data_IF_456149540179
#
_entry.id   IF_456149540179
#
_cell.length_a   1.000
_cell.length_b   1.000
_cell.length_c   1.000
_cell.angle_alpha   90.00
_cell.angle_beta   90.00
_cell.angle_gamma   90.00
#
_symmetry.space_group_name_H-M   'P 1'
#
loop_
_entity.id
_entity.type
_entity.pdbx_description
1 polymer ?
#
# COMPACT_ATOMS: atom_id res chain seq x y z
N UNK A 1 -30.49 78.24 -32.88
CA UNK A 1 -29.59 78.25 -32.46
C UNK A 1 -29.31 76.88 -31.97
N UNK A 2 -27.97 76.17 -31.95
CA UNK A 2 -27.59 74.15 -31.61
C UNK A 2 -27.68 74.60 -30.05
N UNK A 3 -28.27 73.19 -29.81
CA UNK A 3 -27.46 72.19 -29.35
C UNK A 3 -28.80 71.10 -28.77
N UNK A 4 -27.86 69.92 -29.49
CA UNK A 4 -27.32 68.87 -29.04
C UNK A 4 -28.17 67.96 -28.28
N UNK A 5 -28.82 66.65 -28.89
CA UNK A 5 -29.13 65.36 -28.62
C UNK A 5 -27.32 64.44 -27.69
N UNK A 6 -28.06 64.21 -26.09
CA UNK A 6 -27.30 63.39 -25.07
C UNK A 6 -27.93 61.49 -25.14
N UNK A 7 -27.40 61.16 -26.05
CA UNK A 7 -27.85 59.81 -25.54
C UNK A 7 -27.04 59.22 -24.58
N UNK A 8 -27.49 58.32 -23.13
CA UNK A 8 -27.13 58.35 -22.25
C UNK A 8 -27.07 56.87 -22.44
N UNK A 9 -26.39 55.85 -22.88
CA UNK A 9 -25.88 54.68 -22.79
C UNK A 9 -25.68 54.36 -21.39
N UNK A 10 -26.54 53.58 -20.80
CA UNK A 10 -26.24 52.58 -19.55
C UNK A 10 -25.32 51.48 -19.79
N UNK A 11 -24.30 51.62 -19.28
CA UNK A 11 -22.93 50.81 -19.69
C UNK A 11 -23.55 49.66 -18.45
N UNK A 12 -23.97 48.49 -18.93
CA UNK A 12 -24.07 47.10 -18.28
C UNK A 12 -22.83 46.48 -17.90
N UNK A 13 -22.46 46.74 -16.68
CA UNK A 13 -21.52 46.08 -16.09
C UNK A 13 -21.62 44.66 -15.51
N UNK A 14 -21.04 44.16 -16.42
CA UNK A 14 -20.97 42.53 -16.35
C UNK A 14 -19.58 42.48 -15.59
N UNK A 15 -20.12 42.20 -14.28
CA UNK A 15 -19.26 41.52 -13.54
C UNK A 15 -18.93 39.77 -13.62
N UNK A 16 -17.28 39.63 -14.50
CA UNK A 16 -17.00 38.74 -14.49
C UNK A 16 -16.52 38.47 -13.52
N UNK A 17 -17.44 37.43 -12.99
CA UNK A 17 -17.21 36.34 -11.65
C UNK A 17 -15.49 35.67 -12.37
N UNK A 18 -14.55 36.11 -12.15
CA UNK A 18 -13.92 34.87 -12.32
C UNK A 18 -13.66 33.44 -11.45
N UNK A 19 -14.48 32.84 -11.76
CA UNK A 19 -14.20 31.72 -11.10
C UNK A 19 -12.52 30.95 -11.46
N UNK A 20 -12.08 31.44 -10.07
CA UNK A 20 -10.71 30.77 -10.17
C UNK A 20 -11.04 29.08 -10.09
N UNK A 21 -10.98 28.25 -11.31
CA UNK A 21 -11.05 26.96 -11.51
C UNK A 21 -9.36 26.60 -10.43
N UNK A 22 -9.79 26.39 -8.84
CA UNK A 22 -8.89 25.92 -8.05
C UNK A 22 -8.86 24.21 -8.57
N UNK A 23 -7.65 24.33 -9.90
CA UNK A 23 -7.50 22.60 -9.99
C UNK A 23 -7.29 22.11 -8.52
N UNK A 24 -8.15 21.04 -8.22
CA UNK A 24 -7.72 20.51 -6.91
C UNK A 24 -5.83 20.17 -7.13
N UNK A 25 -5.48 21.13 -5.94
CA UNK A 25 -3.76 20.42 -6.16
C UNK A 25 -3.64 19.10 -5.44
N UNK A 26 -2.69 18.10 -6.35
CA UNK A 26 -2.45 17.22 -6.03
C UNK A 26 -1.74 16.36 -4.61
N UNK A 27 -2.05 16.16 -3.99
CA UNK A 27 -1.28 16.16 -2.81
C UNK A 27 0.32 15.76 -2.38
N UNK A 28 0.83 15.19 -3.82
CA UNK A 28 2.17 15.04 -4.34
C UNK A 28 2.14 17.42 -3.71
N UNK A 29 1.49 17.76 -4.66
CA UNK A 29 1.80 19.43 -4.65
C UNK A 29 1.47 19.76 -3.55
N UNK A 30 0.96 19.29 -2.56
CA UNK A 30 0.33 19.88 -1.15
C UNK A 30 1.37 19.45 -0.58
N UNK A 31 2.06 18.03 -0.13
CA UNK A 31 2.93 17.91 0.40
C UNK A 31 4.40 18.25 0.27
N UNK A 32 4.97 19.26 -1.23
CA UNK A 32 5.75 19.49 -1.98
C UNK A 32 5.89 20.86 -1.44
N UNK A 33 4.58 21.24 -1.39
CA UNK A 33 4.31 23.30 -0.75
C UNK A 33 4.42 23.03 0.47
N UNK A 34 4.48 22.39 1.55
CA UNK A 34 4.24 22.15 2.89
C UNK A 34 5.64 22.65 3.53
N UNK A 35 5.89 23.32 4.52
CA UNK A 35 7.10 23.64 4.95
C UNK A 35 7.77 22.51 5.90
N UNK A 36 8.98 22.50 5.46
CA UNK A 36 9.85 21.16 6.04
C UNK A 36 9.39 21.17 8.07
N UNK A 37 9.29 19.71 8.52
CA UNK A 37 9.02 19.82 9.53
C UNK A 37 7.34 18.37 9.28
N UNK A 38 6.94 18.21 10.22
CA UNK A 38 5.63 17.22 10.35
C UNK A 38 4.79 17.70 8.76
N UNK A 39 4.46 16.55 8.18
CA UNK A 39 2.88 17.31 7.55
C UNK A 39 2.30 15.72 7.30
N UNK A 40 0.93 16.07 7.61
CA UNK A 40 -0.04 14.94 7.91
C UNK A 40 -1.42 15.04 7.23
N UNK A 41 -1.53 13.70 6.82
CA UNK A 41 -2.99 13.76 6.42
C UNK A 41 -3.60 12.00 6.19
N UNK A 42 -4.73 12.18 5.92
CA UNK A 42 -5.69 10.99 6.63
C UNK A 42 -6.59 10.62 5.18
N UNK A 43 -6.89 9.07 5.27
CA UNK A 43 -7.57 8.62 4.15
C UNK A 43 -8.59 7.30 4.84
N UNK A 44 -9.72 6.82 3.98
CA UNK A 44 -10.78 5.97 4.25
C UNK A 44 -10.08 4.51 4.30
N UNK A 45 -9.78 3.58 5.60
CA UNK A 45 -9.38 2.38 5.73
C UNK A 45 -10.36 1.45 4.91
N UNK A 46 -9.73 0.78 4.14
CA UNK A 46 -10.60 -0.65 3.75
C UNK A 46 -11.75 -0.93 5.11
N UNK A 47 -13.06 -1.94 4.88
CA UNK A 47 -13.21 -2.51 5.61
C UNK A 47 -12.34 -3.37 6.51
N UNK A 48 -12.54 -3.56 7.58
CA UNK A 48 -12.07 -4.96 8.37
C UNK A 48 -10.63 -4.17 8.66
N UNK A 49 -10.34 -3.43 8.93
CA UNK A 49 -9.18 -2.84 9.44
C UNK A 49 -9.71 -2.01 10.43
N UNK A 50 -8.65 -2.14 11.31
CA UNK A 50 -9.05 -1.65 13.09
C UNK A 50 -7.50 -1.35 13.66
N UNK A 51 -7.20 -0.33 14.59
CA UNK A 51 -6.49 0.28 15.15
C UNK A 51 -6.88 0.90 16.42
N UNK A 52 -5.85 0.98 17.40
CA UNK A 52 -5.57 1.56 18.87
C UNK A 52 -5.35 2.64 18.67
N UNK A 53 -5.60 3.29 17.17
CA UNK A 53 -4.53 4.94 17.22
C UNK A 53 -3.32 5.43 17.57
N UNK A 54 -2.60 4.21 18.21
CA UNK A 54 -0.97 4.38 18.05
C UNK A 54 -0.44 3.68 17.64
N UNK A 55 -0.28 2.08 17.91
CA UNK A 55 1.09 1.61 17.29
C UNK A 55 0.38 0.00 16.82
N UNK A 56 -0.74 -0.27 17.36
CA UNK A 56 -1.21 -1.94 16.79
C UNK A 56 -2.16 -1.34 15.66
N UNK A 57 -2.45 -1.88 14.24
CA UNK A 57 -3.15 -2.22 13.70
C UNK A 57 -3.59 -3.61 13.14
N UNK A 58 -4.81 -3.70 13.36
CA UNK A 58 -5.28 -5.31 12.86
C UNK A 58 -6.00 -5.38 11.83
N UNK A 59 -5.89 -6.53 11.20
CA UNK A 59 -7.16 -6.46 9.72
C UNK A 59 -7.44 -7.67 9.38
N UNK A 60 -8.12 -8.63 8.73
CA UNK A 60 -8.54 -9.70 8.01
C UNK A 60 -9.14 -10.41 9.74
N UNK A 61 -9.50 -9.99 10.36
CA UNK A 61 -10.29 -10.49 11.66
C UNK A 61 -11.25 -11.72 11.40
N UNK A 62 -10.52 -13.14 11.57
CA UNK A 62 -12.01 -14.03 12.15
C UNK A 62 -12.08 -14.89 12.98
N UNK A 63 -13.22 -14.56 13.72
CA UNK A 63 -13.03 -15.66 15.05
C UNK A 63 -12.23 -15.27 16.08
N UNK A 64 -12.37 -14.19 16.12
CA UNK A 64 -11.23 -13.22 17.18
C UNK A 64 -9.52 -13.69 16.71
N UNK A 65 -9.04 -14.12 15.56
CA UNK A 65 -8.38 -14.17 15.01
C UNK A 65 -8.11 -13.00 14.34
N UNK A 66 -7.26 -12.07 14.35
CA UNK A 66 -6.68 -10.94 13.74
C UNK A 66 -5.42 -11.38 13.79
N UNK A 67 -4.90 -10.48 11.94
CA UNK A 67 -3.59 -9.98 11.64
C UNK A 67 -3.19 -9.14 12.18
N UNK A 68 -1.97 -8.91 12.82
CA UNK A 68 -1.75 -7.40 13.85
C UNK A 68 -0.33 -7.62 13.14
N UNK A 69 -0.34 -5.80 12.88
CA UNK A 69 1.00 -5.41 12.99
C UNK A 69 1.66 -4.53 13.97
N UNK A 70 2.81 -4.56 14.42
CA UNK A 70 3.40 -3.69 15.31
C UNK A 70 3.80 -2.46 14.31
N UNK A 71 3.54 -1.33 14.16
CA UNK A 71 3.97 -0.14 13.31
C UNK A 71 5.34 1.15 14.05
N UNK A 72 4.80 1.20 14.92
CA UNK A 72 6.18 1.65 15.50
C UNK A 72 5.69 1.86 17.54
N UNK A 73 6.96 1.36 18.00
CA UNK A 73 7.02 1.53 19.39
C UNK A 73 7.25 -0.08 20.68
N UNK A 74 6.99 0.04 21.55
CA UNK A 74 7.18 -1.35 21.65
C UNK A 74 6.18 -2.48 22.64
N UNK A 75 6.19 -3.80 22.61
CA UNK A 75 4.60 -4.58 22.92
C UNK A 75 4.75 -4.11 24.09
N UNK A 76 5.18 -3.84 25.12
CA UNK A 76 5.23 -3.12 26.81
C UNK A 76 4.50 -2.31 27.15
N UNK A 77 3.48 -1.86 26.45
CA UNK A 77 2.70 -0.71 27.25
C UNK A 77 1.65 -1.92 28.18
N UNK A 78 2.19 -2.15 29.47
CA UNK A 78 1.33 -2.02 30.52
C UNK A 78 0.20 -0.62 30.88
N UNK A 79 -0.40 -0.77 29.11
CA UNK A 79 -1.43 0.21 29.73
C UNK A 79 -2.94 -0.67 30.67
N UNK A 80 -2.89 -0.57 31.55
CA UNK A 80 -3.94 -1.53 32.15
C UNK A 80 -5.64 -0.99 31.47
N UNK A 81 -5.64 -0.71 29.99
CA UNK A 81 -6.76 -0.56 29.68
C UNK A 81 -6.41 -1.00 28.17
N UNK A 82 -7.72 -1.44 27.51
CA UNK A 82 -7.54 -1.76 26.18
C UNK A 82 -8.34 -0.62 25.48
N UNK A 83 -7.95 -0.13 24.41
CA UNK A 83 -8.07 1.10 23.78
C UNK A 83 -8.31 -0.16 22.83
N UNK A 84 -10.50 0.59 22.73
CA UNK A 84 -11.17 0.26 21.79
C UNK A 84 -10.49 0.12 20.55
N UNK A 85 -10.78 -1.33 19.55
CA UNK A 85 -10.27 -1.15 18.29
C UNK A 85 -10.83 -0.50 17.17
N UNK A 86 -10.93 0.62 17.63
CA UNK A 86 -11.58 1.56 16.57
C UNK A 86 -11.49 1.76 15.01
N UNK A 87 -12.42 1.40 14.16
CA UNK A 87 -12.42 1.24 12.95
C UNK A 87 -12.16 3.06 12.61
N UNK A 88 -11.21 3.61 12.07
CA UNK A 88 -11.54 4.94 11.60
C UNK A 88 -10.28 5.00 10.40
N UNK A 89 -10.35 6.47 10.07
CA UNK A 89 -9.38 6.19 8.73
C UNK A 89 -7.97 6.18 9.13
N UNK A 90 -7.20 6.01 8.12
CA UNK A 90 -5.88 5.62 7.89
C UNK A 90 -5.12 7.07 8.05
N UNK A 91 -4.26 7.43 9.06
CA UNK A 91 -3.77 8.42 9.17
C UNK A 91 -2.76 8.42 8.56
N UNK A 92 -1.42 9.03 8.01
CA UNK A 92 -0.43 9.41 8.09
C UNK A 92 0.63 10.89 8.21
N UNK A 93 1.81 10.76 8.52
CA UNK A 93 2.51 11.79 9.35
C UNK A 93 3.86 11.56 8.31
N UNK A 94 4.31 12.63 7.56
CA UNK A 94 5.50 12.46 7.29
C UNK A 94 6.54 13.23 7.88
N UNK A 95 7.48 13.05 7.96
CA UNK A 95 8.76 13.84 8.28
C UNK A 95 9.45 14.46 7.32
N UNK A 96 9.56 15.38 6.93
CA UNK A 96 10.08 16.38 5.34
C UNK A 96 10.83 17.46 6.31
N UNK A 97 12.42 17.15 5.60
CA UNK A 97 13.51 17.98 5.41
C UNK A 97 14.40 17.99 4.72
N UNK A 98 14.64 19.26 4.35
CA UNK A 98 14.66 20.17 2.57
C UNK A 98 14.57 19.18 1.58
N UNK A 99 13.21 19.89 2.06
CA UNK A 99 11.79 19.14 0.56
C UNK A 99 12.15 17.86 0.37
N UNK A 100 12.59 16.52 1.15
CA UNK A 100 12.75 15.33 1.03
C UNK A 100 11.44 14.55 2.39
N UNK A 101 10.94 13.45 2.28
CA UNK A 101 10.52 12.45 3.05
C UNK A 101 10.99 11.72 3.24
N UNK A 102 11.99 11.91 4.78
CA UNK A 102 12.49 11.12 5.36
C UNK A 102 12.35 9.51 6.41
N UNK A 103 10.67 9.98 6.97
CA UNK A 103 10.68 8.68 7.64
C UNK A 103 8.72 8.81 7.50
N UNK A 104 7.90 7.97 7.49
CA UNK A 104 6.65 8.17 7.60
C UNK A 104 5.89 7.12 8.82
N UNK A 105 5.42 7.63 9.68
CA UNK A 105 4.39 6.88 10.48
C UNK A 105 2.84 6.81 10.37
N UNK A 106 2.49 5.76 10.21
CA UNK A 106 0.93 5.50 10.08
C UNK A 106 0.38 4.92 11.28
N UNK A 107 -1.54 5.25 11.39
CA UNK A 107 -2.27 4.96 12.42
C UNK A 107 -3.37 4.77 12.34
N UNK A 108 -4.06 4.17 12.36
CA UNK A 108 -5.14 3.77 12.01
C UNK A 108 -6.45 3.91 13.56
N UNK A 109 -7.67 5.02 13.27
CA UNK A 109 -8.58 5.03 14.48
C UNK A 109 -7.92 6.29 15.03
N UNK A 110 -8.20 7.13 16.15
CA UNK A 110 -7.98 7.80 17.41
C UNK A 110 -8.10 9.01 16.67
N UNK A 111 -7.23 10.16 17.13
CA UNK A 111 -6.79 11.49 16.75
C UNK A 111 -5.77 11.88 16.93
N UNK A 112 -5.62 12.82 15.57
CA UNK A 112 -4.06 13.60 15.63
C UNK A 112 -4.07 14.77 17.63
N UNK A 113 -3.09 14.09 17.77
CA UNK A 113 -2.83 15.56 18.65
C UNK A 113 -2.91 16.62 18.32
N UNK A 114 -3.38 17.93 19.45
CA UNK A 114 -3.25 19.20 18.64
C UNK A 114 -2.25 19.58 18.96
N UNK A 115 -0.95 19.55 18.06
CA UNK A 115 -0.23 20.37 17.51
C UNK A 115 0.54 21.71 16.80
N UNK A 116 0.85 22.60 17.27
CA UNK A 116 0.82 23.92 16.73
C UNK A 116 2.03 24.10 15.76
N UNK A 117 2.79 22.82 15.34
CA UNK A 117 3.91 22.88 14.37
C UNK A 117 3.93 21.44 12.68
N UNK A 118 2.91 20.56 13.30
CA UNK A 118 2.64 19.88 12.08
C UNK A 118 1.50 20.79 11.02
N UNK A 119 1.99 20.75 9.91
CA UNK A 119 1.07 20.74 8.50
C UNK A 119 -0.35 20.00 8.40
N UNK A 120 -1.12 20.55 8.76
CA UNK A 120 -2.28 19.11 8.66
C UNK A 120 -3.37 19.38 6.97
N UNK A 121 -2.83 18.17 6.51
CA UNK A 121 -3.66 18.84 5.11
C UNK A 121 -4.67 17.86 5.28
N UNK A 122 -5.41 17.52 6.22
CA UNK A 122 -7.06 16.74 6.45
C UNK A 122 -6.52 15.29 5.23
N UNK A 123 -8.34 15.21 5.58
CA UNK A 123 -8.83 13.93 5.11
C UNK A 123 -8.79 14.26 3.25
N UNK A 124 -8.15 13.66 2.69
CA UNK A 124 -7.33 13.47 1.09
C UNK A 124 -8.43 12.05 0.61
N UNK A 125 -8.16 11.97 -0.67
CA UNK A 125 -8.88 10.99 -1.66
C UNK A 125 -7.97 9.86 -1.24
N UNK A 126 -8.81 8.83 -0.95
CA UNK A 126 -8.17 7.92 -0.40
C UNK A 126 -7.20 7.05 -1.93
N UNK A 127 -7.56 7.00 -3.42
CA UNK A 127 -7.19 6.70 -4.41
C UNK A 127 -5.76 8.16 -4.40
N UNK A 128 -5.93 9.24 -3.92
CA UNK A 128 -4.66 10.24 -4.33
C UNK A 128 -3.75 9.60 -3.00
N UNK A 129 -4.22 8.68 -2.05
CA UNK A 129 -3.21 8.98 -0.79
C UNK A 129 -2.22 7.59 -1.01
N UNK A 130 -3.05 6.57 -1.73
CA UNK A 130 -2.51 4.99 -2.20
C UNK A 130 -1.61 5.56 -3.39
N UNK A 131 -1.78 6.12 -4.23
CA UNK A 131 -0.99 6.53 -5.53
C UNK A 131 -0.02 7.60 -5.09
N UNK A 132 -0.07 8.47 -4.24
CA UNK A 132 1.13 9.54 -3.43
C UNK A 132 2.22 8.18 -2.76
N UNK A 133 1.40 7.41 -1.79
CA UNK A 133 2.22 6.65 -1.03
C UNK A 133 3.43 5.97 -2.00
N UNK A 134 2.27 5.04 -2.70
CA UNK A 134 3.48 3.85 -3.98
C UNK A 134 4.29 5.00 -4.64
N UNK A 135 3.96 6.00 -5.02
CA UNK A 135 4.92 7.09 -5.89
C UNK A 135 6.10 7.28 -5.33
N UNK A 136 5.90 7.56 -3.48
CA UNK A 136 7.13 7.62 -2.75
C UNK A 136 7.67 6.18 -2.65
N UNK A 137 7.74 5.09 -2.45
CA UNK A 137 7.86 3.96 -2.93
C UNK A 137 8.95 3.86 -3.78
N UNK A 138 7.99 4.37 -5.36
CA UNK A 138 9.46 4.43 -6.42
C UNK A 138 10.14 5.33 -6.26
N UNK A 139 10.29 6.33 -5.88
CA UNK A 139 11.04 7.38 -6.03
C UNK A 139 12.53 7.53 -4.88
N UNK A 140 12.14 6.94 -3.88
CA UNK A 140 12.88 7.47 -2.36
C UNK A 140 13.13 6.09 -2.05
N UNK A 141 14.93 6.05 -1.75
CA UNK A 141 15.49 5.41 -0.81
C UNK A 141 15.44 5.01 0.71
N UNK A 142 14.80 5.85 0.97
CA UNK A 142 14.89 6.75 2.83
C UNK A 142 14.03 5.58 3.58
N UNK A 143 13.88 5.60 4.66
CA UNK A 143 12.97 4.94 5.58
C UNK A 143 11.91 4.74 5.22
N UNK A 144 11.01 6.32 4.60
CA UNK A 144 9.68 6.45 4.28
C UNK A 144 8.83 5.40 2.73
N UNK A 145 10.63 5.24 2.38
CA UNK A 145 9.94 4.84 0.91
C UNK A 145 9.67 2.75 1.39
N UNK A 146 10.30 2.51 2.36
CA UNK A 146 10.07 1.30 2.87
C UNK A 146 8.62 1.49 3.61
N UNK A 147 8.25 2.33 4.67
CA UNK A 147 7.13 2.41 5.15
C UNK A 147 5.26 2.75 4.62
N UNK A 148 5.96 3.53 3.28
CA UNK A 148 4.94 4.68 2.15
C UNK A 148 3.73 2.71 1.54
N UNK A 149 4.30 1.53 1.74
CA UNK A 149 3.70 0.60 1.39
C UNK A 149 2.50 0.17 2.00
N UNK A 150 2.89 0.09 3.29
CA UNK A 150 1.78 -0.63 4.09
C UNK A 150 0.57 0.44 4.36
N UNK A 151 0.76 1.80 4.88
CA UNK A 151 -0.75 2.36 4.70
C UNK A 151 -1.41 2.18 3.37
N UNK A 152 -0.62 2.54 2.34
CA UNK A 152 -1.17 2.41 1.11
C UNK A 152 -1.95 0.98 1.01
N UNK A 153 -1.71 -0.02 1.18
CA UNK A 153 -2.46 -0.98 1.54
C UNK A 153 -3.83 -1.37 2.45
N UNK A 154 -3.93 -0.49 3.17
CA UNK A 154 -5.06 -0.27 4.13
C UNK A 154 -6.10 0.61 3.34
N UNK A 155 -5.94 1.00 1.96
CA UNK A 155 -6.61 2.00 1.20
C UNK A 155 -7.75 1.03 0.91
N UNK A 156 -9.00 2.19 1.16
CA UNK A 156 -10.56 1.28 0.78
C UNK A 156 -10.77 1.43 -0.68
N UNK A 157 -11.10 0.41 -1.32
CA UNK A 157 -11.78 0.86 -2.73
C UNK A 157 -10.36 0.76 -4.08
N UNK A 158 -9.40 0.61 -3.37
CA UNK A 158 -7.99 0.28 -4.57
C UNK A 158 -7.71 -0.56 -4.55
N UNK A 159 -7.64 -0.82 -6.18
CA UNK A 159 -7.19 -2.06 -6.72
C UNK A 159 -5.31 -1.77 -6.47
N UNK A 160 -4.61 -2.20 -5.82
CA UNK A 160 -3.27 -1.73 -5.17
C UNK A 160 -2.18 -2.88 -5.99
N UNK A 161 -2.59 -4.05 -6.65
CA UNK A 161 -1.63 -4.89 -6.95
C UNK A 161 -1.13 -4.63 -8.04
N UNK A 162 -1.27 -3.77 -8.96
CA UNK A 162 -0.68 -3.83 -10.47
C UNK A 162 0.70 -2.77 -10.00
N UNK A 163 0.47 -1.69 -9.03
CA UNK A 163 1.89 -0.97 -8.26
C UNK A 163 2.36 -2.09 -7.40
N UNK A 164 2.01 -2.31 -6.44
CA UNK A 164 2.82 -3.75 -6.25
C UNK A 164 4.05 -4.51 -7.23
N UNK A 165 3.29 -4.82 -7.85
CA UNK A 165 4.14 -6.03 -9.09
C UNK A 165 5.06 -4.62 -9.37
N UNK A 166 4.46 -3.42 -10.35
CA UNK A 166 5.63 -2.24 -10.47
C UNK A 166 6.52 -2.40 -9.58
N UNK A 167 6.55 -2.07 -8.19
CA UNK A 167 7.72 -1.52 -7.50
C UNK A 167 8.18 -3.25 -6.96
N UNK A 168 7.62 -4.21 -6.90
CA UNK A 168 8.69 -5.66 -7.27
C UNK A 168 9.58 -5.74 -7.76
N UNK A 169 9.26 -5.64 -9.15
CA UNK A 169 9.97 -5.64 -10.68
C UNK A 169 10.91 -4.34 -10.58
N UNK A 170 11.22 -3.66 -10.11
CA UNK A 170 11.70 -2.17 -10.46
C UNK A 170 13.28 -2.13 -9.88
N UNK A 171 13.97 -2.19 -10.33
CA UNK A 171 15.33 -2.07 -10.20
C UNK A 171 16.14 -0.72 -9.73
N UNK A 172 15.42 -0.18 -9.71
CA UNK A 172 15.51 1.43 -9.24
C UNK A 172 15.04 1.56 -7.23
N UNK A 173 14.27 0.77 -7.07
CA UNK A 173 13.93 0.62 -5.34
C UNK A 173 14.94 -0.04 -4.67
N UNK A 174 15.41 0.22 -3.44
CA UNK A 174 15.83 -0.85 -2.17
C UNK A 174 15.23 -2.56 -2.59
N UNK A 175 16.04 -3.43 -2.21
CA UNK A 175 15.76 -4.45 -2.19
C UNK A 175 14.83 -4.91 -0.79
N UNK A 176 14.96 -3.86 0.15
CA UNK A 176 13.85 -4.18 1.26
C UNK A 176 12.28 -3.43 0.57
N UNK A 177 12.44 -2.76 -0.03
CA UNK A 177 11.16 -1.99 -0.50
C UNK A 177 10.33 -2.90 -1.65
N UNK A 178 11.43 -3.84 -2.54
CA UNK A 178 10.95 -4.62 -3.39
C UNK A 178 10.24 -6.05 -2.81
N UNK A 179 10.93 -6.36 -1.30
CA UNK A 179 10.37 -7.47 -0.60
C UNK A 179 9.15 -7.11 -0.34
N UNK A 180 9.05 -6.13 0.49
CA UNK A 180 7.69 -5.46 1.07
C UNK A 180 6.73 -5.14 0.23
N UNK A 181 6.94 -4.97 -0.91
CA UNK A 181 5.57 -4.70 -1.80
C UNK A 181 5.67 -6.22 -2.89
N UNK A 182 6.09 -7.76 -2.53
CA UNK A 182 6.26 -8.93 -2.75
C UNK A 182 5.04 -9.38 -1.69
N UNK A 183 5.49 -9.06 -0.38
CA UNK A 183 5.03 -9.71 0.66
C UNK A 183 3.36 -8.73 0.83
N UNK A 184 3.02 -7.73 0.49
CA UNK A 184 1.56 -7.12 0.22
C UNK A 184 1.05 -7.37 -0.95
N UNK A 185 1.55 -8.03 -1.66
CA UNK A 185 1.21 -8.31 -3.24
C UNK A 185 0.56 -9.86 -2.74
N UNK A 186 1.25 -10.48 -1.93
CA UNK A 186 0.56 -11.93 -1.45
C UNK A 186 -0.67 -11.77 -0.48
N UNK A 187 -0.53 -10.67 0.19
CA UNK A 187 -2.13 -10.61 1.06
C UNK A 187 -3.24 -9.84 0.31
N UNK A 188 -2.92 -8.84 -1.10
CA UNK A 188 -3.55 -7.92 -1.76
C UNK A 188 -4.93 -9.31 -2.24
N UNK A 189 -5.31 -9.72 -2.21
CA UNK A 189 -5.97 -10.84 -2.54
C UNK A 189 -6.75 -10.71 -3.60
N UNK A 190 -6.75 -12.06 -4.66
CA UNK A 190 -7.20 -12.44 -6.01
C UNK A 190 -6.95 -12.72 -7.08
N UNK A 191 -7.37 -13.55 -8.05
CA UNK A 191 -6.84 -14.38 -9.27
C UNK A 191 -5.73 -13.52 -9.60
N UNK A 192 -6.13 -11.96 -10.27
CA UNK A 192 -4.97 -10.96 -10.63
C UNK A 192 -3.99 -10.96 -10.15
N UNK A 193 -3.75 -10.83 -8.42
CA UNK A 193 -2.56 -10.67 -7.80
C UNK A 193 -1.85 -12.34 -7.70
N UNK A 194 -2.45 -13.10 -7.81
CA UNK A 194 -1.86 -14.85 -7.85
C UNK A 194 -1.56 -15.50 -8.93
N UNK A 195 -1.93 -14.81 -10.42
CA UNK A 195 -1.13 -14.44 -11.77
C UNK A 195 -0.31 -13.56 -11.91
N UNK A 196 -0.18 -12.35 -11.20
CA UNK A 196 1.13 -11.36 -11.30
C UNK A 196 2.32 -11.67 -10.16
N UNK A 197 1.92 -12.75 -9.33
CA UNK A 197 3.01 -13.29 -8.38
C UNK A 197 3.74 -14.63 -8.96
N UNK A 198 2.48 -15.25 -9.97
CA UNK A 198 3.07 -16.33 -10.80
C UNK A 198 4.35 -15.80 -12.09
N UNK A 199 3.30 -14.68 -12.62
CA UNK A 199 4.61 -14.07 -13.50
C UNK A 199 6.09 -13.49 -13.16
N UNK A 200 5.74 -13.38 -11.94
CA UNK A 200 7.20 -12.44 -11.18
C UNK A 200 8.04 -13.66 -10.92
N UNK A 201 7.60 -15.06 -10.40
CA UNK A 201 8.32 -15.83 -10.62
C UNK A 201 9.05 -16.67 -11.96
N UNK A 202 8.14 -16.55 -12.43
CA UNK A 202 9.53 -17.12 -13.95
C UNK A 202 9.74 -15.67 -14.58
N UNK A 203 9.90 -14.50 -14.20
CA UNK A 203 10.67 -13.54 -14.64
C UNK A 203 12.47 -13.86 -14.11
N UNK A 204 12.90 -14.04 -15.29
CA UNK A 204 13.97 -14.62 -15.74
C UNK A 204 15.52 -13.52 -14.97
N UNK A 205 14.60 -11.82 -15.25
CA UNK A 205 15.45 -10.99 -15.21
C UNK A 205 14.93 -10.41 -13.53
N UNK A 206 14.06 -10.60 -13.29
CA UNK A 206 14.15 -10.23 -11.49
C UNK A 206 14.97 -11.14 -10.79
N UNK A 207 15.48 -9.83 -9.09
CA UNK A 207 16.39 -10.49 -8.49
C UNK A 207 15.86 -12.00 -8.03
N UNK A 208 16.77 -12.76 -7.41
CA UNK A 208 15.90 -14.48 -7.06
C UNK A 208 15.51 -14.34 -5.86
N UNK A 209 15.91 -13.32 -4.72
CA UNK A 209 15.27 -12.82 -3.54
C UNK A 209 13.69 -12.71 -3.54
N UNK A 210 13.80 -11.67 -4.63
CA UNK A 210 12.57 -10.88 -5.21
C UNK A 210 11.10 -12.38 -5.58
N UNK A 211 11.77 -13.43 -6.74
CA UNK A 211 11.38 -14.14 -7.03
C UNK A 211 10.88 -15.61 -6.07
N UNK A 212 11.92 -15.27 -5.10
CA UNK A 212 11.32 -16.52 -3.59
C UNK A 212 10.64 -15.91 -3.24
N UNK A 213 10.30 -14.78 -2.78
CA UNK A 213 9.60 -14.13 -1.67
C UNK A 213 8.15 -14.30 -2.64
N UNK A 214 7.86 -14.34 -3.63
CA UNK A 214 6.94 -14.38 -5.00
C UNK A 214 6.48 -16.18 -4.45
N UNK A 215 7.30 -16.60 -4.60
CA UNK A 215 6.97 -18.60 -4.21
C UNK A 215 6.41 -18.80 -2.74
N UNK A 216 6.93 -17.81 -1.98
CA UNK A 216 6.34 -17.96 -0.11
C UNK A 216 5.03 -17.07 -0.54
N UNK A 217 4.83 -15.59 -1.26
CA UNK A 217 3.63 -15.21 -1.11
C UNK A 217 2.42 -15.93 -1.86
N UNK A 218 2.78 -16.94 -2.51
CA UNK A 218 1.83 -17.83 -3.47
C UNK A 218 1.33 -18.87 -2.35
N UNK A 219 1.98 -19.18 -1.08
CA UNK A 219 2.39 -20.23 -0.56
C UNK A 219 0.92 -19.57 0.63
N UNK A 220 0.81 -18.18 0.58
CA UNK A 220 0.19 -17.83 1.37
C UNK A 220 -1.39 -17.50 1.58
N UNK A 221 -1.62 -17.44 -0.11
CA UNK A 221 -2.88 -17.61 -0.85
C UNK A 221 -4.03 -18.34 -0.20
N UNK A 222 -5.45 -18.52 -0.42
CA UNK A 222 -6.13 -19.42 -0.61
C UNK A 222 -6.20 -20.76 -1.20
N UNK A 223 -6.06 -21.93 -0.54
CA UNK A 223 -5.64 -23.21 -1.27
C UNK A 223 -5.60 -23.59 -2.67
N UNK A 224 -7.40 -22.98 -3.12
CA UNK A 224 -7.71 -23.47 -4.39
C UNK A 224 -6.87 -22.36 -5.21
N UNK A 225 -6.09 -21.49 -4.82
CA UNK A 225 -4.82 -20.29 -5.59
C UNK A 225 -3.79 -20.96 -5.47
N UNK A 226 -3.41 -21.10 -4.68
CA UNK A 226 -2.18 -20.93 -4.38
C UNK A 226 -1.29 -22.71 -4.72
N UNK A 227 -1.74 -23.80 -4.27
CA UNK A 227 -1.77 -24.60 -4.17
C UNK A 227 -1.66 -25.20 -6.07
N UNK A 228 -2.10 -24.55 -6.77
CA UNK A 228 -2.32 -25.23 -8.37
C UNK A 228 -1.29 -24.47 -8.82
N UNK A 229 -1.01 -22.82 -8.17
CA UNK A 229 0.37 -22.24 -8.77
C UNK A 229 1.73 -22.69 -7.72
N UNK A 230 1.81 -23.41 -6.99
CA UNK A 230 3.08 -23.86 -6.89
C UNK A 230 2.88 -25.50 -7.37
N UNK A 231 2.13 -25.95 -7.81
CA UNK A 231 2.55 -27.39 -8.24
C UNK A 231 3.01 -27.21 -9.62
N UNK A 232 2.58 -26.17 -10.22
CA UNK A 232 3.08 -25.90 -11.34
C UNK A 232 4.73 -25.24 -11.70
N UNK A 233 4.52 -24.29 -10.72
CA UNK A 233 6.28 -23.72 -10.41
C UNK A 233 7.16 -25.40 -10.15
N UNK A 234 6.87 -25.96 -9.36
CA UNK A 234 7.41 -27.41 -8.43
C UNK A 234 7.56 -28.14 -9.93
N UNK A 235 6.60 -28.31 -11.02
CA UNK A 235 6.97 -29.19 -11.98
C UNK A 235 7.56 -28.39 -13.63
N UNK A 236 7.33 -27.47 -13.24
CA UNK A 236 7.76 -26.63 -14.93
C UNK A 236 8.93 -25.53 -14.97
N UNK A 237 9.26 -24.54 -13.34
CA UNK A 237 10.19 -23.37 -13.17
C UNK A 237 11.26 -24.29 -13.54
N UNK A 238 11.70 -23.30 -14.39
CA UNK A 238 13.56 -23.34 -14.95
C UNK A 238 14.58 -23.59 -13.83
N UNK A 239 14.00 -22.99 -12.57
CA UNK A 239 15.40 -22.85 -11.63
C UNK A 239 14.95 -23.91 -10.08
N UNK A 240 15.96 -24.38 -10.45
CA UNK A 240 15.47 -25.87 -9.12
C UNK A 240 15.50 -25.23 -8.16
N UNK A 241 16.32 -23.82 -7.88
CA UNK A 241 16.07 -23.43 -6.36
C UNK A 241 14.56 -22.96 -5.92
N UNK A 242 13.65 -22.48 -7.03
CA UNK A 242 12.31 -22.38 -7.12
C UNK A 242 11.57 -22.91 -6.83
N UNK A 243 11.63 -24.25 -7.64
CA UNK A 243 10.82 -25.80 -7.52
C UNK A 243 11.23 -26.52 -6.42
N UNK A 244 12.39 -26.05 -5.74
CA UNK A 244 12.57 -27.00 -4.12
C UNK A 244 11.72 -26.43 -3.22
N UNK A 245 11.70 -24.60 -3.63
CA UNK A 245 10.57 -24.22 -2.53
C UNK A 245 9.16 -24.12 -2.75
N UNK A 246 8.84 -24.18 -3.92
CA UNK A 246 7.74 -24.75 -4.07
C UNK A 246 6.88 -26.16 -3.97
N UNK A 247 8.26 -27.30 -3.83
CA UNK A 247 7.94 -28.25 -2.69
C UNK A 247 7.62 -28.09 -1.43
N UNK A 248 8.97 -27.25 -0.99
CA UNK A 248 8.56 -27.14 0.67
C UNK A 248 7.59 -26.40 0.94
N UNK A 249 6.85 -26.05 0.44
CA UNK A 249 5.89 -24.94 0.56
C UNK A 249 4.76 -25.71 0.53
N UNK A 250 4.54 -26.38 -0.54
CA UNK A 250 3.53 -27.53 -1.06
C UNK A 250 3.42 -28.80 0.47
N UNK A 251 4.98 -29.22 1.20
CA UNK A 251 4.82 -29.80 1.87
C UNK A 251 4.28 -29.71 3.42
N UNK A 252 3.78 -28.08 3.32
CA UNK A 252 3.20 -26.97 4.68
C UNK A 252 1.75 -26.94 4.53
N UNK A 253 1.19 -27.45 3.32
CA UNK A 253 -0.31 -27.03 2.76
C UNK A 253 -1.02 -28.17 3.69
N UNK A 254 -1.12 -29.36 3.95
CA UNK A 254 -1.37 -30.29 3.84
C UNK A 254 -2.64 -30.83 3.05
N UNK A 255 -2.71 -30.23 1.91
CA UNK A 255 -3.52 -30.53 0.73
C UNK A 255 -3.39 -31.67 -0.09
N UNK A 256 -4.45 -32.28 -0.57
CA UNK A 256 -4.08 -33.40 -1.05
C UNK A 256 -3.82 -33.86 -2.54
N UNK A 257 -3.56 -32.18 -3.19
CA UNK A 257 -3.11 -32.21 -3.92
C UNK A 257 -1.48 -31.98 -4.09
N UNK A 258 -1.14 -31.63 -3.13
CA UNK A 258 0.62 -31.93 -2.61
C UNK A 258 1.20 -33.33 -2.73
N UNK A 259 0.45 -33.83 -1.72
CA UNK A 259 0.90 -35.59 -1.64
C UNK A 259 0.96 -36.21 -3.11
N UNK A 260 -0.35 -35.84 -4.14
CA UNK A 260 -0.38 -36.49 -5.27
C UNK A 260 0.73 -36.16 -6.02
N UNK A 261 1.26 -35.01 -6.16
CA UNK A 261 2.67 -34.20 -6.98
C UNK A 261 3.67 -35.28 -6.29
N UNK A 262 3.89 -35.59 -4.31
CA UNK A 262 4.79 -36.00 -4.20
C UNK A 262 4.93 -37.29 -5.09
N UNK A 263 3.65 -38.17 -4.89
CA UNK A 263 3.65 -39.37 -5.66
C UNK A 263 4.06 -39.86 -7.38
N UNK A 264 3.54 -38.79 -8.00
CA UNK A 264 4.20 -38.38 -9.15
C UNK A 264 5.78 -38.28 -9.33
N UNK A 265 6.23 -37.08 -8.61
CA UNK A 265 7.79 -37.24 -8.55
C UNK A 265 8.28 -38.02 -7.98
N UNK A 266 8.06 -39.31 -7.22
CA UNK A 266 8.79 -40.16 -6.39
C UNK A 266 8.64 -41.45 -7.36
N UNK A 267 7.45 -41.25 -7.54
CA UNK A 267 7.67 -42.49 -8.47
C UNK A 267 7.64 -42.63 -9.88
N UNK A 268 8.25 -41.75 -10.50
CA UNK A 268 8.67 -41.37 -12.01
C UNK A 268 10.07 -42.05 -11.62
N UNK A 269 10.58 -42.83 -12.70
CA UNK A 269 11.71 -43.72 -13.01
C UNK A 269 12.36 -42.63 -13.68
#
# INVERSE_FOLDING_TARGET
>A
MNTRAWCVVRGAWLLLIAASTATAQTLEKRVAAAPDGSVRFSFDARPGVYGNGRNMISWDCDKGNCRNRQVDGNWNDHDDWETPCDSGPVRVALSKSGGRILDLRVYVGGQWRTSTSATDLGMVGTKEAASYLLALALRDESRAAEKAIFPAVLADSVTIWPDLLKIAKSEDVSRKVRRSAVFWLGQAAGDAATRGLTDLVDDGRADREVRESAVFALSQRPRDEGVPALIRIAKENKDPDLRRKAIFWLGQSDDPRALALFEELLTRP
#
